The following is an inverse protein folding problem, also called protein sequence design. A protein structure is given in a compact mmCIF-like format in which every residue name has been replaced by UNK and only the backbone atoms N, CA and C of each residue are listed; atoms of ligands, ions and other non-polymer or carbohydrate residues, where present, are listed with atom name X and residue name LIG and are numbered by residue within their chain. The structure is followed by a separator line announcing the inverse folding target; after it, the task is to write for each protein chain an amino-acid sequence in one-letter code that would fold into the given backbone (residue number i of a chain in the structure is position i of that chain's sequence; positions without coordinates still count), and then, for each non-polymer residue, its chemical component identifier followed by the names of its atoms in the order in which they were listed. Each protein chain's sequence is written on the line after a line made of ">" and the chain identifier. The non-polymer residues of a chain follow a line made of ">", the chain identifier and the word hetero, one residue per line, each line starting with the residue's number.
data_IF_074622683231
#
_entry.id   IF_074622683231
#
_cell.length_a   1.000
_cell.length_b   1.000
_cell.length_c   1.000
_cell.angle_alpha   90.00
_cell.angle_beta   90.00
_cell.angle_gamma   90.00
#
_symmetry.space_group_name_H-M   'P 1'
#
loop_
_entity.id
_entity.type
_entity.pdbx_description
1 polymer ?
#
# COMPACT_ATOMS: atom_id res chain seq x y z
N UNK A 1 -13.28 -13.55 15.38
CA UNK A 1 -13.12 -12.71 15.39
C UNK A 1 -11.67 -11.76 14.79
N UNK A 2 -10.57 -12.89 14.87
CA UNK A 2 -9.39 -12.32 14.22
C UNK A 2 -9.16 -11.94 12.89
N UNK A 3 -10.58 -12.83 12.10
CA UNK A 3 -10.77 -12.45 10.59
C UNK A 3 -11.11 -11.26 10.25
N UNK A 4 -12.21 -10.94 11.15
CA UNK A 4 -12.81 -9.36 10.98
C UNK A 4 -12.10 -8.43 11.33
N UNK A 5 -11.29 -8.56 11.91
CA UNK A 5 -9.98 -7.54 12.43
C UNK A 5 -8.84 -7.38 11.59
N UNK A 6 -8.58 -8.51 10.92
CA UNK A 6 -7.43 -8.65 9.80
C UNK A 6 -8.36 -7.78 8.26
N UNK A 7 -9.66 -8.19 8.52
CA UNK A 7 -10.80 -7.44 7.44
C UNK A 7 -10.73 -6.05 7.44
N UNK A 8 -10.83 -5.53 8.25
CA UNK A 8 -11.11 -3.97 8.80
C UNK A 8 -9.45 -3.53 8.39
N UNK A 9 -8.81 -4.04 8.61
CA UNK A 9 -7.50 -3.64 9.04
C UNK A 9 -6.66 -3.57 7.35
N UNK A 10 -6.97 -4.31 6.47
CA UNK A 10 -7.13 -4.29 4.68
C UNK A 10 -7.94 -4.04 4.44
N UNK A 11 -8.96 -4.31 4.19
CA UNK A 11 -10.25 -3.12 3.65
C UNK A 11 -10.67 -2.23 3.71
N UNK A 12 -10.38 -1.76 5.27
CA UNK A 12 -10.70 -0.44 5.65
C UNK A 12 -9.50 0.27 5.82
N UNK A 13 -8.82 0.42 6.24
CA UNK A 13 -6.82 0.66 6.55
C UNK A 13 -6.37 1.01 5.57
N UNK A 14 -6.16 0.36 4.46
CA UNK A 14 -5.37 0.57 3.22
C UNK A 14 -6.12 1.65 2.25
N UNK A 15 -7.67 1.48 2.32
CA UNK A 15 -8.38 2.81 1.70
C UNK A 15 -8.34 4.13 2.38
N UNK A 16 -8.23 4.15 3.83
CA UNK A 16 -8.37 5.50 4.51
C UNK A 16 -6.63 6.06 4.72
N UNK A 17 -6.00 5.00 4.79
CA UNK A 17 -4.20 5.75 4.51
C UNK A 17 -4.38 6.36 3.38
N UNK A 18 -4.82 5.36 2.11
CA UNK A 18 -4.62 6.16 0.72
C UNK A 18 -4.88 7.60 0.60
N UNK A 19 -6.18 7.27 0.96
CA UNK A 19 -6.97 8.89 1.43
C UNK A 19 -6.92 10.01 2.33
N UNK A 20 -5.82 9.77 3.00
CA UNK A 20 -5.22 10.80 3.88
C UNK A 20 -4.17 11.00 3.29
N UNK A 21 -3.00 10.24 2.66
CA UNK A 21 -2.01 10.76 1.71
C UNK A 21 -2.62 11.40 0.19
N UNK A 22 -3.70 11.36 0.05
CA UNK A 22 -4.13 12.22 -1.43
C UNK A 22 -4.61 12.92 -1.17
N UNK A 23 -5.17 13.51 -0.01
CA UNK A 23 -6.19 14.39 0.52
C UNK A 23 -5.65 15.89 0.13
N UNK A 24 -4.51 15.79 0.12
CA UNK A 24 -3.48 17.21 0.23
C UNK A 24 -3.48 17.67 -1.28
N UNK A 25 -3.93 19.25 -1.34
CA UNK A 25 -3.08 19.60 -2.88
C UNK A 25 -1.94 19.30 -3.22
N UNK A 26 -1.67 18.88 -4.38
CA UNK A 26 -0.83 17.84 -4.73
C UNK A 26 0.36 19.25 -4.99
N UNK A 27 1.87 19.04 -3.72
CA UNK A 27 2.64 19.60 -4.06
C UNK A 27 3.94 19.20 -4.49
N UNK A 28 5.15 19.57 -4.94
CA UNK A 28 6.42 18.77 -5.32
C UNK A 28 7.29 18.45 -4.23
N UNK A 29 6.74 19.27 -3.12
CA UNK A 29 7.45 18.57 -1.58
C UNK A 29 6.83 17.42 -1.22
N UNK A 30 5.41 18.16 -1.44
CA UNK A 30 4.84 16.41 -0.51
C UNK A 30 5.48 15.16 -1.50
N UNK A 31 5.43 15.26 -2.84
CA UNK A 31 5.32 14.41 -3.26
C UNK A 31 6.52 13.68 -2.97
N UNK A 32 7.84 14.53 -3.10
CA UNK A 32 9.26 13.86 -2.87
C UNK A 32 8.87 13.33 -1.52
N UNK A 33 8.39 13.97 -0.18
CA UNK A 33 8.36 13.12 0.66
C UNK A 33 7.51 12.35 1.14
N UNK A 34 6.58 11.85 0.56
CA UNK A 34 6.04 10.47 -0.19
C UNK A 34 6.47 9.56 -0.10
N UNK A 35 7.86 10.06 -2.01
CA UNK A 35 8.51 9.14 -1.94
C UNK A 35 9.35 8.71 -1.65
N UNK A 36 10.22 9.36 -0.67
CA UNK A 36 10.88 9.14 0.38
C UNK A 36 11.07 8.03 0.64
N UNK A 37 9.99 8.09 2.24
CA UNK A 37 9.00 7.57 2.65
C UNK A 37 8.78 6.16 2.59
N UNK A 38 7.87 6.03 0.94
CA UNK A 38 7.56 5.15 0.04
C UNK A 38 8.89 4.35 -0.14
N UNK A 39 10.07 4.44 -0.12
CA UNK A 39 11.26 4.25 -0.41
C UNK A 39 11.51 3.50 0.14
N UNK A 40 12.01 4.10 1.68
CA UNK A 40 12.13 3.92 2.81
C UNK A 40 11.36 2.56 3.39
N UNK A 41 10.28 2.35 3.35
CA UNK A 41 9.65 1.37 3.68
C UNK A 41 9.70 0.27 2.63
N UNK A 42 9.86 0.24 1.09
CA UNK A 42 10.21 -0.39 0.22
C UNK A 42 11.25 -1.24 0.48
N UNK A 43 12.49 -0.36 0.48
CA UNK A 43 13.93 -0.95 0.99
C UNK A 43 14.01 -1.99 2.37
N UNK A 44 13.30 -0.93 3.44
CA UNK A 44 13.69 -2.18 4.79
C UNK A 44 12.47 -3.24 4.65
N UNK A 45 11.17 -3.32 4.04
CA UNK A 45 9.89 -4.22 3.53
C UNK A 45 10.88 -5.39 3.37
N UNK A 46 11.92 -5.16 1.77
CA UNK A 46 12.63 -6.11 1.47
C UNK A 46 13.57 -6.41 1.58
N UNK A 47 14.59 -5.72 2.47
CA UNK A 47 15.99 -6.12 3.24
C UNK A 47 15.81 -7.10 4.13
N UNK A 48 14.17 -6.66 5.26
CA UNK A 48 14.07 -7.46 6.25
C UNK A 48 13.36 -8.92 5.40
N UNK A 49 12.77 -9.24 4.02
CA UNK A 49 11.86 -10.61 3.43
C UNK A 49 12.91 -10.87 3.10
N UNK A 50 14.69 -10.12 2.31
CA UNK A 50 15.32 -11.57 1.94
C UNK A 50 16.38 -12.00 2.63
N UNK A 51 17.20 -10.28 3.30
CA UNK A 51 18.01 -10.47 4.38
C UNK A 51 17.71 -11.20 5.27
N UNK A 52 16.91 -11.62 5.96
CA UNK A 52 16.33 -12.97 6.94
C UNK A 52 15.66 -13.76 6.53
N UNK A 53 16.21 -14.53 4.69
CA UNK A 53 14.90 -15.33 4.48
C UNK A 53 14.50 -16.73 5.56
N UNK A 54 15.72 -17.31 5.71
CA UNK A 54 15.90 -18.36 6.77
C UNK A 54 14.63 -18.25 8.16
N UNK A 55 14.49 -16.97 8.22
CA UNK A 55 13.61 -17.04 9.13
C UNK A 55 11.88 -16.58 8.94
N UNK A 56 12.10 -16.66 7.80
CA UNK A 56 10.28 -16.52 7.37
C UNK A 56 9.81 -17.79 7.61
N UNK A 57 8.28 -16.85 8.38
CA UNK A 57 7.52 -18.06 8.74
C UNK A 57 7.91 -18.55 10.32
N UNK A 58 9.09 -18.53 10.68
CA UNK A 58 10.02 -19.09 12.09
C UNK A 58 9.35 -17.80 13.06
N UNK A 59 9.99 -16.66 12.56
CA UNK A 59 9.95 -15.81 13.35
C UNK A 59 8.50 -14.52 12.88
N UNK A 60 7.16 -15.06 13.77
CA UNK A 60 6.10 -14.11 13.53
C UNK A 60 6.14 -12.60 13.23
N UNK A 61 7.23 -12.29 14.20
CA UNK A 61 7.23 -10.93 14.69
C UNK A 61 7.94 -10.06 13.08
N UNK A 62 9.55 -10.81 12.08
CA UNK A 62 9.98 -10.49 11.30
C UNK A 62 9.12 -10.88 9.99
N UNK A 63 8.15 -11.59 10.24
CA UNK A 63 7.46 -11.79 8.77
C UNK A 63 5.95 -11.05 9.41
N UNK A 64 5.51 -10.46 9.78
CA UNK A 64 4.52 -9.48 9.62
C UNK A 64 5.42 -7.72 10.06
N UNK A 65 6.40 -7.67 10.69
CA UNK A 65 7.22 -6.52 10.17
C UNK A 65 7.01 -6.40 8.94
N UNK A 66 7.93 -7.23 8.28
CA UNK A 66 8.21 -7.43 6.47
C UNK A 66 7.14 -6.77 5.88
N UNK A 67 5.38 -7.96 5.93
CA UNK A 67 5.06 -7.66 5.19
C UNK A 67 4.05 -6.16 5.30
N UNK A 68 3.74 -5.63 6.82
CA UNK A 68 3.54 -4.15 6.94
C UNK A 68 3.93 -3.13 5.76
N UNK A 69 5.55 -3.31 6.18
CA UNK A 69 6.36 -2.10 6.08
C UNK A 69 6.22 -2.15 4.14
N UNK A 70 5.90 -3.56 3.52
CA UNK A 70 5.90 -3.82 1.86
C UNK A 70 4.55 -3.79 1.96
N UNK A 71 3.32 -3.54 2.71
CA UNK A 71 1.94 -3.26 2.51
C UNK A 71 2.18 -1.33 2.49
N UNK A 72 2.57 -0.84 3.40
CA UNK A 72 2.56 0.58 3.53
C UNK A 72 3.17 0.82 2.39
N UNK A 73 4.50 0.42 2.10
CA UNK A 73 5.01 0.83 0.65
C UNK A 73 4.36 0.70 -0.74
N UNK A 74 3.58 -0.35 -1.02
CA UNK A 74 1.96 -0.73 -1.76
C UNK A 74 1.44 0.75 -1.89
N UNK A 75 0.60 0.96 -1.35
CA UNK A 75 0.01 1.92 -0.68
C UNK A 75 0.50 3.98 -0.98
N UNK A 76 1.62 3.62 -0.58
CA UNK A 76 2.89 5.06 -0.93
C UNK A 76 2.87 5.23 -2.31
N UNK A 77 3.53 3.69 -2.92
CA UNK A 77 3.72 4.24 -4.23
C UNK A 77 1.97 4.52 -5.42
N UNK A 78 1.15 3.91 -4.66
CA UNK A 78 -0.27 4.37 -5.49
C UNK A 78 -0.32 5.43 -5.28
N UNK A 79 -0.56 6.12 -3.94
CA UNK A 79 -0.50 7.27 -3.67
C UNK A 79 0.17 8.38 -4.54
N UNK A 80 1.91 7.96 -4.37
CA UNK A 80 2.63 8.80 -5.76
C UNK A 80 1.64 8.76 -6.64
N UNK A 81 1.54 7.82 -7.59
CA UNK A 81 1.23 8.08 -8.80
C UNK A 81 0.00 8.63 -9.19
N UNK A 82 -1.31 8.41 -7.93
CA UNK A 82 -2.69 9.51 -7.70
C UNK A 82 -1.77 10.44 -7.93
N UNK A 83 -0.81 11.23 -7.16
CA UNK A 83 -0.70 12.88 -6.74
C UNK A 83 0.22 13.54 -8.22
N UNK A 84 0.93 12.00 -8.74
CA UNK A 84 1.45 12.20 -10.16
C UNK A 84 0.20 12.93 -10.84
N UNK A 85 -0.60 12.03 -11.47
CA UNK A 85 -1.71 12.45 -12.44
C UNK A 85 -2.34 13.72 -12.33
N UNK A 86 -2.85 13.90 -11.06
CA UNK A 86 -3.40 14.96 -10.32
C UNK A 86 -2.83 16.54 -10.71
N UNK A 87 -1.15 16.33 -10.74
CA UNK A 87 -0.39 17.40 -11.00
C UNK A 87 -0.27 17.55 -12.65
N UNK A 88 -0.21 16.85 -13.43
CA UNK A 88 -0.66 16.37 -14.51
C UNK A 88 -1.93 16.57 -14.99
N UNK A 89 -3.03 16.29 -14.53
CA UNK A 89 -4.19 16.46 -14.94
C UNK A 89 -4.97 17.25 -13.42
N UNK A 90 -5.27 18.56 -13.65
CA UNK A 90 -6.26 19.17 -11.92
C UNK A 90 -7.40 18.94 -12.06
N UNK A 91 -8.30 18.72 -13.21
CA UNK A 91 -9.49 18.38 -13.13
C UNK A 91 -10.06 18.03 -12.13
N UNK A 92 -11.12 18.04 -12.22
CA UNK A 92 -11.92 17.13 -10.98
C UNK A 92 -12.68 15.54 -11.00
N UNK A 93 -12.91 15.32 -12.37
CA UNK A 93 -12.77 14.25 -12.76
C UNK A 93 -11.51 12.97 -12.65
N UNK A 94 -10.19 13.23 -12.39
CA UNK A 94 -9.06 13.00 -12.54
C UNK A 94 -8.78 12.70 -10.98
N UNK A 95 -9.41 13.16 -10.23
CA UNK A 95 -9.36 13.56 -8.73
C UNK A 95 -10.05 12.45 -8.02
N UNK A 96 -11.28 12.02 -8.53
CA UNK A 96 -12.56 11.80 -8.48
C UNK A 96 -11.35 9.93 -9.05
N UNK A 97 -11.75 9.64 -10.30
CA UNK A 97 -10.88 8.28 -10.76
C UNK A 97 -9.66 8.15 -9.63
N UNK A 98 -8.74 8.55 -9.61
CA UNK A 98 -7.71 8.38 -8.97
C UNK A 98 -8.30 8.13 -7.72
N UNK A 99 -8.77 8.53 -6.84
CA UNK A 99 -9.53 8.29 -5.28
C UNK A 99 -9.80 6.77 -5.81
N UNK A 100 -10.96 6.71 -6.17
CA UNK A 100 -11.45 5.51 -6.46
C UNK A 100 -10.73 3.94 -7.24
N UNK A 101 -9.94 4.48 -7.55
CA UNK A 101 -9.35 3.21 -8.23
C UNK A 101 -7.75 3.13 -7.46
N UNK A 102 -7.67 3.90 -6.72
CA UNK A 102 -6.19 3.95 -5.68
C UNK A 102 -6.42 3.57 -4.73
N UNK A 103 -7.97 3.79 -4.03
CA UNK A 103 -8.43 2.69 -3.08
C UNK A 103 -8.59 1.67 -3.53
N UNK A 104 -9.39 1.40 -4.30
CA UNK A 104 -9.70 -0.10 -4.97
C UNK A 104 -8.11 -0.96 -5.31
N UNK A 105 -7.01 -0.26 -5.29
CA UNK A 105 -5.94 -0.85 -5.37
C UNK A 105 -5.12 -0.84 -4.01
N UNK A 106 -5.52 -0.30 -3.31
CA UNK A 106 -4.97 -0.52 -1.90
C UNK A 106 -5.10 -2.01 -1.02
N UNK A 107 -6.40 -2.98 -2.13
CA UNK A 107 -6.82 -4.27 -1.53
C UNK A 107 -6.32 -5.42 -2.49
N UNK A 108 -6.13 -4.94 -3.51
CA UNK A 108 -5.94 -6.04 -4.80
C UNK A 108 -4.42 -7.06 -4.25
N UNK A 109 -3.31 -6.59 -3.50
CA UNK A 109 -2.77 -7.87 -3.24
C UNK A 109 -3.70 -8.76 -2.07
N UNK A 110 -4.35 -8.73 -1.54
CA UNK A 110 -5.26 -9.35 -0.92
C UNK A 110 -5.81 -10.32 -0.99
N UNK A 111 -7.06 -9.59 -2.90
CA UNK A 111 -7.73 -10.35 -3.58
C UNK A 111 -6.42 -11.31 -4.58
N UNK A 112 -5.64 -10.99 -5.16
CA UNK A 112 -4.84 -11.35 -5.40
C UNK A 112 -3.97 -12.94 -4.68
N UNK A 113 -3.92 -12.76 -3.60
CA UNK A 113 -3.23 -13.99 -2.71
C UNK A 113 -4.64 -14.85 -2.60
N UNK A 114 -6.21 -14.61 -2.61
CA UNK A 114 -7.43 -15.15 -2.38
C UNK A 114 -7.29 -15.78 -3.74
N UNK A 115 -7.65 -15.40 -4.68
CA UNK A 115 -7.64 -16.00 -6.12
C UNK A 115 -6.78 -17.45 -6.04
N UNK A 116 -4.86 -16.53 -6.06
CA UNK A 116 -4.44 -17.72 -6.09
C UNK A 116 -4.08 -19.17 -5.20
N UNK A 117 -4.94 -18.82 -3.79
CA UNK A 117 -5.74 -20.10 -3.25
C UNK A 117 -6.24 -20.29 -3.69
N UNK A 118 -7.42 -20.25 -4.40
CA UNK A 118 -8.55 -20.60 -5.16
C UNK A 118 -8.74 -21.53 -6.22
N UNK A 119 -7.00 -21.10 -7.04
CA UNK A 119 -6.80 -22.11 -8.43
C UNK A 119 -5.93 -22.91 -7.85
N UNK A 120 -5.30 -23.03 -6.37
CA UNK A 120 -3.93 -24.33 -6.25
C UNK A 120 -5.25 -25.28 -5.10
N UNK A 121 -6.54 -25.31 -4.88
CA UNK A 121 -6.94 -26.30 -4.17
C UNK A 121 -8.12 -26.26 -5.92
#
# INVERSE_FOLDING_TARGET
>A
MILVLLFVVFFVGGPLIFRTLTRSRPAVLQQRKLAIITAVLAVSGLALRYGFAEYWGRSVLLTVLSIALIWFAWIGVLAYGAQALRLADSRHQMRRWTGVIGAAGTTMPWFGLASANMVQG
#
